data_IF_553663227954
#
_entry.id   IF_553663227954
#
_cell.length_a   1.000
_cell.length_b   1.000
_cell.length_c   1.000
_cell.angle_alpha   90.00
_cell.angle_beta   90.00
_cell.angle_gamma   90.00
#
_symmetry.space_group_name_H-M   'P 1'
#
loop_
_entity.id
_entity.type
_entity.pdbx_description
1 polymer ?
#
# COMPACT_ATOMS: atom_id res chain seq x y z
N UNK A 1 -4.29 -22.93 6.54
CA UNK A 1 -3.96 -21.51 5.68
C UNK A 1 -3.30 -21.10 6.70
N UNK A 2 -2.23 -20.75 6.58
CA UNK A 2 -1.19 -19.57 7.48
C UNK A 2 -1.81 -18.13 7.18
N UNK A 3 -1.26 -16.92 7.96
CA UNK A 3 -2.15 -15.61 7.73
C UNK A 3 -1.03 -15.41 5.93
N UNK A 4 0.06 -15.43 6.21
CA UNK A 4 1.05 -14.84 5.12
C UNK A 4 -0.03 -15.60 3.68
N UNK A 5 -0.40 -16.66 3.88
CA UNK A 5 -0.52 -17.39 2.40
C UNK A 5 -2.45 -16.61 2.49
N UNK A 6 -3.04 -16.59 3.38
CA UNK A 6 -4.18 -15.92 2.80
C UNK A 6 -4.07 -14.64 2.45
N UNK A 7 -3.00 -13.83 3.04
CA UNK A 7 -2.85 -12.02 2.48
C UNK A 7 -2.56 -12.45 1.01
N UNK A 8 -1.40 -13.55 0.47
CA UNK A 8 -0.91 -13.50 -0.69
C UNK A 8 -2.25 -13.90 -1.63
N UNK A 9 -2.96 -15.10 -1.36
CA UNK A 9 -4.12 -15.30 -1.84
C UNK A 9 -4.88 -14.16 -2.29
N UNK A 10 -5.25 -13.32 -1.08
CA UNK A 10 -5.97 -11.77 -1.01
C UNK A 10 -5.55 -10.81 -2.14
N UNK A 11 -4.23 -10.67 -2.26
CA UNK A 11 -3.84 -9.83 -3.22
C UNK A 11 -3.39 -10.30 -4.29
N UNK A 12 -3.26 -11.63 -4.60
CA UNK A 12 -3.09 -11.70 -6.02
C UNK A 12 -4.42 -12.04 -7.08
N UNK A 13 -5.40 -12.25 -6.02
CA UNK A 13 -6.32 -12.15 -6.61
C UNK A 13 -7.07 -10.94 -7.00
N UNK A 14 -6.80 -10.19 -6.45
CA UNK A 14 -6.91 -8.52 -7.30
C UNK A 14 -6.08 -7.86 -8.39
N UNK A 15 -4.88 -8.91 -8.83
CA UNK A 15 -3.76 -8.40 -9.56
C UNK A 15 -3.58 -9.22 -11.12
N UNK A 16 -4.27 -10.49 -10.79
CA UNK A 16 -4.30 -11.56 -11.47
C UNK A 16 -5.40 -11.83 -12.56
N UNK A 17 -5.47 -10.84 -13.99
CA UNK A 17 -6.57 -11.39 -14.66
C UNK A 17 -5.51 -12.95 -15.44
N UNK A 18 -5.46 -13.84 -15.55
CA UNK A 18 -5.07 -14.77 -16.34
C UNK A 18 -4.16 -15.76 -16.16
N UNK A 19 -3.95 -16.39 -14.84
CA UNK A 19 -3.51 -17.68 -14.63
C UNK A 19 -3.78 -18.22 -13.16
N UNK A 20 -5.15 -18.71 -13.69
CA UNK A 20 -5.58 -19.78 -12.49
C UNK A 20 -5.11 -20.76 -12.66
N UNK A 21 -3.93 -20.77 -11.33
CA UNK A 21 -3.98 -22.23 -10.70
C UNK A 21 -4.54 -22.01 -9.22
N UNK A 22 -5.70 -22.46 -9.30
CA UNK A 22 -7.36 -22.86 -8.03
C UNK A 22 -6.05 -24.01 -7.71
N UNK A 23 -5.83 -23.62 -6.16
CA UNK A 23 -5.59 -24.08 -4.81
C UNK A 23 -6.67 -24.65 -4.69
N UNK A 24 -7.01 -25.70 -4.00
CA UNK A 24 -8.02 -26.09 -3.04
C UNK A 24 -8.44 -25.49 -1.80
N UNK A 25 -9.64 -24.49 -2.00
CA UNK A 25 -9.90 -23.73 -0.64
C UNK A 25 -10.23 -24.52 0.55
N UNK A 26 -9.11 -24.40 1.19
CA UNK A 26 -8.67 -25.05 2.33
C UNK A 26 -9.90 -24.63 3.65
N UNK A 27 -10.64 -24.92 3.59
CA UNK A 27 -11.78 -24.73 5.09
C UNK A 27 -10.74 -24.11 6.20
N UNK A 28 -10.17 -22.93 6.59
CA UNK A 28 -9.68 -22.77 8.06
C UNK A 28 -10.38 -23.13 9.13
N UNK A 29 -9.88 -23.95 9.73
CA UNK A 29 -10.74 -24.10 11.14
C UNK A 29 -10.31 -22.97 11.75
N UNK A 30 -9.74 -21.66 12.03
CA UNK A 30 -10.16 -20.50 12.53
C UNK A 30 -10.56 -19.29 11.96
N UNK A 31 -11.55 -18.43 12.23
CA UNK A 31 -12.50 -17.48 11.60
C UNK A 31 -11.02 -16.53 11.38
N UNK A 32 -10.63 -16.25 10.07
CA UNK A 32 -10.80 -15.09 9.24
C UNK A 32 -10.94 -14.02 8.36
N UNK A 33 -10.80 -12.99 9.12
CA UNK A 33 -11.59 -11.28 7.85
C UNK A 33 -10.22 -10.58 7.49
N UNK A 34 -10.84 -9.98 6.55
CA UNK A 34 -9.88 -8.92 6.03
C UNK A 34 -10.52 -7.33 6.24
N UNK A 35 -9.85 -6.77 6.61
CA UNK A 35 -10.76 -5.43 6.71
C UNK A 35 -9.42 -4.37 6.03
N UNK A 36 -10.28 -3.49 5.25
CA UNK A 36 -9.33 -2.63 4.02
C UNK A 36 -10.34 -1.41 4.48
N UNK A 37 -9.18 -0.33 4.91
CA UNK A 37 -9.81 0.64 4.80
C UNK A 37 -9.68 1.55 3.99
N UNK A 38 -10.55 2.39 3.33
CA UNK A 38 -9.89 3.03 2.29
C UNK A 38 -10.83 4.88 3.12
N UNK A 39 -9.43 5.46 2.66
CA UNK A 39 -9.43 6.84 3.57
C UNK A 39 -9.91 7.96 2.41
N UNK A 40 -10.09 7.96 1.40
CA UNK A 40 -10.04 9.26 0.05
C UNK A 40 -9.85 10.11 0.63
N UNK A 41 -8.32 10.34 0.40
CA UNK A 41 -7.45 11.47 1.12
C UNK A 41 -7.18 11.99 2.29
N UNK A 42 -8.17 11.34 3.17
CA UNK A 42 -7.58 11.77 5.13
C UNK A 42 -6.57 11.60 5.82
N UNK A 43 -5.73 11.06 5.05
CA UNK A 43 -4.30 10.48 5.58
C UNK A 43 -3.50 11.48 4.62
N UNK A 44 -1.99 11.78 5.21
CA UNK A 44 -1.06 12.63 4.70
C UNK A 44 0.17 11.44 4.79
N UNK A 45 0.20 10.21 3.88
CA UNK A 45 1.40 9.61 3.99
C UNK A 45 2.82 10.13 4.23
N UNK A 46 3.03 11.18 4.02
CA UNK A 46 4.64 11.33 4.80
C UNK A 46 4.73 12.06 5.35
N UNK A 47 3.12 12.48 6.47
CA UNK A 47 3.70 12.90 7.86
C UNK A 47 3.08 11.82 8.49
N UNK A 48 2.54 10.57 8.22
CA UNK A 48 2.69 9.52 8.78
C UNK A 48 3.37 8.66 9.31
N UNK A 49 4.40 8.55 7.99
CA UNK A 49 5.65 7.94 8.50
C UNK A 49 6.91 8.69 8.13
N UNK A 50 7.85 9.28 8.72
CA UNK A 50 9.39 10.05 8.57
C UNK A 50 10.40 9.34 8.21
N UNK A 51 11.30 9.70 7.74
CA UNK A 51 12.76 9.01 7.66
C UNK A 51 13.10 9.88 9.00
N UNK A 52 14.26 9.07 9.65
CA UNK A 52 15.22 9.93 10.98
C UNK A 52 16.35 9.97 10.44
N UNK A 53 16.88 9.47 9.40
CA UNK A 53 18.49 9.46 9.12
C UNK A 53 18.63 10.72 8.55
N UNK A 54 19.35 11.55 8.95
CA UNK A 54 19.63 13.03 8.96
C UNK A 54 19.88 13.43 7.34
N UNK A 55 19.90 12.73 6.51
CA UNK A 55 19.98 13.35 5.03
C UNK A 55 18.76 13.09 4.63
N UNK A 56 18.05 11.81 4.79
CA UNK A 56 16.43 11.48 4.23
C UNK A 56 15.93 12.87 5.21
N UNK A 57 15.82 12.98 6.34
CA UNK A 57 14.70 14.03 6.89
C UNK A 57 14.97 15.58 6.16
N UNK A 58 16.96 16.01 6.21
CA UNK A 58 16.65 16.97 5.65
C UNK A 58 16.14 17.06 4.14
N UNK A 59 16.38 16.51 3.52
CA UNK A 59 15.39 15.89 2.28
C UNK A 59 13.94 16.56 2.60
N UNK A 60 13.21 15.21 3.11
CA UNK A 60 11.70 15.55 3.96
C UNK A 60 11.68 17.13 4.47
N UNK A 61 12.19 17.87 4.95
CA UNK A 61 12.27 18.99 5.52
C UNK A 61 12.15 19.78 4.22
N UNK A 62 13.16 20.04 2.87
CA UNK A 62 13.24 20.55 2.62
C UNK A 62 12.10 20.36 1.52
N UNK A 63 11.18 19.51 0.92
CA UNK A 63 10.13 19.39 0.32
C UNK A 63 9.12 19.69 0.70
N UNK A 64 8.92 19.43 2.46
CA UNK A 64 7.68 19.85 2.77
C UNK A 64 7.41 20.96 3.33
N UNK A 65 8.43 21.90 3.65
CA UNK A 65 8.44 22.97 3.98
C UNK A 65 7.67 23.13 5.46
N UNK A 66 6.58 24.30 5.35
CA UNK A 66 6.27 24.69 7.07
C UNK A 66 5.16 23.08 7.50
N UNK A 67 4.75 22.27 6.05
CA UNK A 67 4.12 20.97 6.68
C UNK A 67 4.90 19.84 7.48
N UNK A 68 6.45 20.38 7.06
CA UNK A 68 7.55 19.13 8.07
C UNK A 68 7.19 19.19 9.59
N UNK A 69 6.95 17.56 10.13
CA UNK A 69 7.39 17.70 11.23
C UNK A 69 8.82 17.88 11.83
N UNK A 70 9.11 18.61 13.27
CA UNK A 70 10.08 18.50 13.73
C UNK A 70 10.26 16.77 14.58
N UNK A 71 11.82 16.45 14.23
CA UNK A 71 12.26 15.29 15.05
C UNK A 71 11.30 15.07 16.65
N UNK A 72 11.27 16.18 16.97
CA UNK A 72 10.74 15.96 18.69
C UNK A 72 9.38 15.65 19.21
N UNK A 73 8.30 15.93 17.46
CA UNK A 73 7.72 15.17 17.58
C UNK A 73 7.13 14.01 16.72
N UNK A 74 7.88 12.89 16.76
CA UNK A 74 8.09 12.14 16.08
C UNK A 74 8.24 10.51 16.94
N UNK A 75 7.48 9.67 16.34
CA UNK A 75 8.09 8.22 17.54
C UNK A 75 8.25 7.32 16.70
N UNK A 76 9.72 6.86 16.95
CA UNK A 76 10.87 6.18 16.63
C UNK A 76 10.17 4.80 16.59
N UNK A 77 10.50 4.45 15.49
CA UNK A 77 10.08 3.03 14.83
C UNK A 77 11.77 2.44 14.39
N UNK A 78 11.79 1.67 14.18
CA UNK A 78 13.20 0.65 13.33
C UNK A 78 12.97 -0.05 12.90
N UNK A 79 13.63 -0.61 11.88
CA UNK A 79 13.02 -1.20 9.99
C UNK A 79 14.53 -2.05 9.94
N UNK A 80 14.40 -3.10 9.98
CA UNK A 80 15.37 -3.71 10.15
C UNK A 80 16.57 -3.76 8.52
N UNK A 81 15.66 -3.46 7.75
CA UNK A 81 16.10 -2.97 5.98
C UNK A 81 15.98 -2.24 5.93
N UNK A 82 15.34 -0.74 6.02
CA UNK A 82 15.56 0.37 5.70
C UNK A 82 15.78 1.27 6.86
N UNK A 83 16.34 1.27 7.80
CA UNK A 83 16.53 2.21 8.82
C UNK A 83 15.71 2.25 9.62
N UNK A 84 15.96 3.40 10.74
CA UNK A 84 15.18 4.24 11.49
C UNK A 84 13.96 5.41 11.01
N UNK A 85 13.05 5.23 11.11
CA UNK A 85 11.74 5.93 10.55
C UNK A 85 10.82 6.68 12.01
N UNK A 86 10.26 7.39 11.74
CA UNK A 86 9.04 8.26 12.99
C UNK A 86 7.43 8.48 12.64
N UNK A 87 7.00 7.47 13.51
CA UNK A 87 5.44 7.96 13.00
C UNK A 87 5.41 8.59 13.66
N UNK A 88 4.37 9.93 13.28
CA UNK A 88 3.32 10.98 13.71
C UNK A 88 3.09 10.74 15.51
N UNK A 89 3.17 12.18 15.74
CA UNK A 89 3.06 11.67 17.26
C UNK A 89 1.56 11.04 17.87
N UNK A 90 0.79 11.81 16.99
CA UNK A 90 -1.03 11.36 17.19
C UNK A 90 -0.85 9.18 17.00
N UNK A 91 0.47 8.83 16.61
CA UNK A 91 -0.08 6.99 16.31
C UNK A 91 1.13 6.10 17.53
N UNK A 92 0.84 6.91 18.35
CA UNK A 92 1.11 5.81 19.84
C UNK A 92 0.86 4.34 19.64
N UNK A 93 -0.86 4.38 19.30
CA UNK A 93 -0.91 3.05 19.32
C UNK A 93 -0.47 1.79 18.01
N UNK A 94 -0.36 2.36 16.63
CA UNK A 94 0.58 1.92 15.64
C UNK A 94 1.83 1.65 16.11
N UNK A 95 2.99 2.94 17.08
CA UNK A 95 3.95 2.26 17.17
C UNK A 95 4.07 1.47 17.98
N UNK A 96 3.15 0.90 18.74
CA UNK A 96 3.29 -0.03 19.73
C UNK A 96 2.74 -1.33 19.07
N UNK A 97 2.40 -1.08 17.82
CA UNK A 97 1.64 -2.29 16.90
C UNK A 97 2.98 -3.37 16.27
N UNK A 98 3.72 -2.00 15.56
CA UNK A 98 5.08 -1.99 14.98
C UNK A 98 6.21 -2.98 15.74
N UNK A 99 6.02 -2.10 17.21
CA UNK A 99 7.49 -3.19 17.72
C UNK A 99 7.00 -4.31 18.30
N UNK A 100 5.63 -4.57 18.18
CA UNK A 100 4.79 -6.18 18.38
C UNK A 100 4.97 -6.90 17.09
N UNK A 101 5.40 -6.39 16.30
CA UNK A 101 5.93 -6.95 14.93
C UNK A 101 4.02 -7.50 14.30
N UNK A 102 3.02 -6.50 14.82
CA UNK A 102 2.32 -6.45 14.33
C UNK A 102 1.74 -5.84 12.99
N UNK A 103 1.80 -4.74 12.91
CA UNK A 103 1.82 -3.48 11.86
C UNK A 103 3.18 -4.05 10.88
N UNK A 104 3.05 -3.43 9.41
CA UNK A 104 4.08 -3.56 8.54
C UNK A 104 3.30 -2.09 7.60
N UNK A 105 4.70 -1.18 7.25
CA UNK A 105 4.75 -0.49 6.61
C UNK A 105 4.76 -0.94 4.94
N UNK A 106 3.56 -0.64 3.36
CA UNK A 106 4.69 -0.54 2.19
C UNK A 106 4.35 0.35 2.11
N UNK A 107 5.50 1.01 1.54
CA UNK A 107 5.70 2.34 1.08
C UNK A 107 5.81 2.27 -0.53
N UNK A 108 5.61 3.09 -1.34
CA UNK A 108 5.94 2.93 -2.54
C UNK A 108 4.80 2.53 -3.08
N UNK A 109 3.65 2.78 -3.14
CA UNK A 109 2.48 1.44 -3.76
C UNK A 109 1.66 3.04 -4.36
N UNK A 110 1.24 2.03 -5.73
CA UNK A 110 0.32 2.85 -6.49
C UNK A 110 -0.02 1.82 -7.37
N UNK A 111 -0.96 2.20 -8.64
CA UNK A 111 -1.52 1.83 -9.59
C UNK A 111 -0.26 1.47 -10.28
N UNK A 112 0.33 0.20 -11.14
CA UNK A 112 0.80 -0.37 -12.34
C UNK A 112 0.73 -0.96 -13.33
N UNK A 113 0.70 -0.72 -14.71
CA UNK A 113 0.04 -1.73 -15.36
C UNK A 113 1.32 -2.43 -15.53
N UNK A 114 2.68 -2.52 -15.14
CA UNK A 114 3.81 -3.08 -15.19
C UNK A 114 4.91 -2.42 -14.00
N UNK A 115 6.08 -2.98 -13.75
CA UNK A 115 7.14 -2.84 -13.52
C UNK A 115 7.50 -1.36 -14.12
N UNK A 116 7.76 -0.42 -13.33
CA UNK A 116 8.17 1.08 -13.90
C UNK A 116 9.67 1.68 -13.53
N UNK A 117 10.00 2.40 -14.08
CA UNK A 117 11.24 3.58 -13.61
C UNK A 117 10.91 4.65 -13.74
N UNK A 118 11.45 5.53 -12.76
CA UNK A 118 11.15 7.18 -12.70
C UNK A 118 11.03 7.63 -14.01
N UNK A 119 12.62 7.38 -14.97
CA UNK A 119 13.02 7.79 -16.40
C UNK A 119 11.69 7.11 -17.21
N UNK A 120 10.55 6.26 -16.83
CA UNK A 120 9.59 5.81 -17.75
C UNK A 120 8.31 6.49 -17.33
N UNK A 121 8.07 7.16 -16.48
CA UNK A 121 6.73 8.76 -16.12
C UNK A 121 7.41 9.61 -17.15
N UNK A 122 7.93 9.42 -18.32
CA UNK A 122 8.41 10.83 -19.08
C UNK A 122 8.16 10.45 -20.52
N UNK A 123 8.84 8.99 -20.82
CA UNK A 123 8.19 8.22 -22.07
C UNK A 123 6.96 8.06 -22.49
N UNK A 124 6.80 8.78 -23.47
CA UNK A 124 5.28 8.50 -24.07
C UNK A 124 5.37 7.20 -24.62
N UNK A 125 6.21 6.27 -25.13
CA UNK A 125 6.54 5.20 -25.84
C UNK A 125 6.02 3.95 -24.73
N UNK A 126 6.40 4.34 -23.07
CA UNK A 126 5.82 3.58 -21.97
C UNK A 126 4.81 3.38 -21.77
N UNK A 127 4.05 2.11 -22.08
CA UNK A 127 2.63 2.12 -21.22
C UNK A 127 2.88 2.38 -19.68
N UNK A 128 2.13 3.22 -19.31
CA UNK A 128 1.37 3.72 -18.19
C UNK A 128 -0.17 3.42 -17.52
N UNK A 129 -0.30 3.16 -16.46
CA UNK A 129 -1.83 3.68 -16.47
C UNK A 129 -2.41 4.91 -17.14
N UNK A 130 -4.16 5.10 -17.52
CA UNK A 130 -4.49 5.95 -18.14
C UNK A 130 -4.95 6.78 -16.77
N UNK A 131 -4.69 8.06 -17.34
CA UNK A 131 -4.69 9.06 -16.67
C UNK A 131 -3.19 9.20 -14.96
N UNK A 132 -2.72 9.15 -15.47
CA UNK A 132 -1.71 9.28 -14.00
C UNK A 132 -1.63 9.94 -13.73
N UNK A 133 -1.58 10.42 -12.64
CA UNK A 133 -1.80 11.53 -11.44
C UNK A 133 -3.00 12.03 -11.29
N UNK A 134 -3.90 11.88 -12.24
CA UNK A 134 -5.76 11.56 -11.83
C UNK A 134 -6.07 11.27 -10.43
N UNK A 135 -6.31 12.08 -9.29
CA UNK A 135 -6.46 11.00 -7.71
C UNK A 135 -8.04 10.01 -8.05
N UNK A 136 -8.95 10.74 -8.82
CA UNK A 136 -10.21 10.02 -9.15
C UNK A 136 -10.04 8.80 -9.74
N UNK A 137 -9.10 9.12 -11.19
CA UNK A 137 -9.31 8.11 -11.82
C UNK A 137 -8.35 6.91 -11.16
N UNK A 138 -7.22 7.46 -10.33
CA UNK A 138 -6.68 6.05 -9.63
C UNK A 138 -7.23 5.81 -8.39
N UNK A 139 -8.17 6.37 -7.73
CA UNK A 139 -9.49 5.57 -6.81
C UNK A 139 -10.10 4.60 -7.73
N UNK A 140 -10.72 5.11 -8.79
CA UNK A 140 -11.60 3.82 -8.86
C UNK A 140 -10.36 2.32 -9.52
N UNK A 141 -8.93 3.25 -10.14
CA UNK A 141 -8.29 1.81 -10.40
C UNK A 141 -8.00 0.96 -8.87
N UNK A 142 -7.74 1.56 -7.67
CA UNK A 142 -7.48 0.77 -6.93
C UNK A 142 -8.33 0.06 -6.25
N UNK A 143 -9.67 0.30 -6.56
CA UNK A 143 -10.89 -0.12 -6.21
C UNK A 143 -10.92 -1.26 -6.93
N UNK A 144 -11.14 -1.22 -8.22
CA UNK A 144 -11.46 -1.93 -9.73
C UNK A 144 -10.15 -2.90 -9.85
N UNK A 145 -9.01 -2.50 -9.79
CA UNK A 145 -7.78 -3.22 -9.68
C UNK A 145 -7.65 -3.45 -11.19
N UNK A 146 -8.11 -2.64 -11.81
CA UNK A 146 -7.93 -2.19 -13.63
C UNK A 146 -6.92 -1.23 -14.01
N UNK A 147 -6.17 -0.91 -14.74
CA UNK A 147 -5.26 0.12 -14.60
C UNK A 147 -6.05 1.85 -15.90
N UNK A 148 -7.15 0.87 -16.28
CA UNK A 148 -7.68 1.63 -17.61
C UNK A 148 -9.20 2.54 -16.92
N UNK A 149 -8.90 2.98 -15.53
CA UNK A 149 -9.72 3.43 -15.49
C UNK A 149 -11.40 3.12 -14.94
N UNK A 150 -11.33 1.86 -15.97
CA UNK A 150 -12.79 1.71 -15.52
C UNK A 150 -12.80 0.48 -14.80
N UNK A 151 -14.17 -0.34 -14.48
CA UNK A 151 -14.52 -1.72 -13.58
C UNK A 151 -16.09 -1.82 -13.26
N UNK A 152 -16.40 -2.82 -13.64
CA UNK A 152 -17.64 -3.03 -13.33
C UNK A 152 -17.99 -3.92 -12.12
N UNK A 153 -16.60 -4.09 -11.11
CA UNK A 153 -16.79 -4.75 -9.93
C UNK A 153 -15.14 -4.42 -9.74
N UNK A 154 -15.18 -4.56 -7.78
CA UNK A 154 -14.07 -4.40 -7.00
C UNK A 154 -12.95 -5.14 -7.07
N UNK A 155 -12.06 -5.40 -6.80
CA UNK A 155 -11.23 -6.69 -6.37
C UNK A 155 -11.81 -7.30 -4.92
N UNK A 156 -11.58 -6.62 -4.15
CA UNK A 156 -12.38 -6.91 -2.44
C UNK A 156 -13.84 -8.29 -3.04
N UNK A 157 -14.56 -8.04 -3.96
CA UNK A 157 -15.78 -9.03 -4.62
C UNK A 157 -15.03 -9.89 -4.99
N UNK A 158 -14.06 -9.65 -6.15
CA UNK A 158 -13.45 -10.99 -6.87
C UNK A 158 -12.75 -12.02 -5.47
N UNK A 159 -12.15 -11.48 -4.71
CA UNK A 159 -11.26 -12.23 -4.24
C UNK A 159 -12.09 -13.84 -3.40
N UNK A 160 -13.49 -13.33 -2.81
CA UNK A 160 -13.81 -14.44 -2.92
C UNK A 160 -14.21 -15.23 -3.41
N UNK A 161 -14.85 -15.11 -4.85
CA UNK A 161 -15.08 -15.64 -6.09
C UNK A 161 -13.92 -16.61 -6.09
N UNK A 162 -12.88 -16.30 -6.30
CA UNK A 162 -11.54 -16.71 -6.45
C UNK A 162 -10.84 -18.01 -5.23
N UNK A 163 -11.51 -17.57 -3.88
CA UNK A 163 -11.05 -18.27 -3.06
C UNK A 163 -12.17 -19.72 -3.27
N UNK A 164 -13.13 -19.44 -3.42
CA UNK A 164 -14.30 -20.30 -3.69
C UNK A 164 -14.01 -21.44 -4.81
N UNK A 165 -13.41 -20.95 -6.08
CA UNK A 165 -13.13 -22.10 -7.12
C UNK A 165 -11.80 -22.84 -6.62
#
# INVERSE_FOLDING_TARGET
MTRRRFLELSACLGMASGLTRVLPAHAASDYRALVCVFMFGGNDGHNLIVPLDSVQYAAYQKARGALALPLTQLLPIQDPAFGTFGLHYALPELQSLYTQKKLAVVSNVGVLTRPTTYRNLSDPTFQLPLNLRSHADQVVMMQTGFTNAGGSSGWGGRTPDGLQA
#
